data_IF_838318034470
#
_entry.id   IF_838318034470
#
_cell.length_a   1.000
_cell.length_b   1.000
_cell.length_c   1.000
_cell.angle_alpha   90.00
_cell.angle_beta   90.00
_cell.angle_gamma   90.00
#
_symmetry.space_group_name_H-M   'P 1'
#
loop_
_entity.id
_entity.type
_entity.pdbx_description
1 polymer ?
#
# COMPACT_ATOMS: atom_id res chain seq x y z
N UNK A 1 7.53 -38.07 81.63
CA UNK A 1 8.20 -36.64 81.53
C UNK A 1 6.79 -36.26 81.00
N UNK A 2 6.15 -35.25 81.55
CA UNK A 2 4.55 -34.49 80.86
C UNK A 2 5.66 -33.24 80.59
N UNK A 3 4.83 -32.70 79.05
CA UNK A 3 4.90 -31.31 78.84
C UNK A 3 3.80 -31.52 77.29
N UNK A 4 3.16 -30.89 77.50
CA UNK A 4 2.32 -29.56 77.62
C UNK A 4 2.28 -28.20 76.14
N UNK A 5 1.58 -27.80 76.13
CA UNK A 5 0.74 -27.14 75.04
C UNK A 5 1.27 -26.68 74.05
N UNK A 6 1.10 -26.10 72.94
CA UNK A 6 -0.44 -25.30 72.85
C UNK A 6 -0.74 -24.70 71.34
N UNK A 7 -1.85 -25.00 70.96
CA UNK A 7 -2.32 -23.96 69.55
C UNK A 7 -1.65 -23.20 69.22
N UNK A 8 -1.92 -22.80 67.72
CA UNK A 8 -1.47 -21.52 66.98
C UNK A 8 -2.03 -22.19 65.87
N UNK A 9 -2.90 -21.07 65.22
CA UNK A 9 -3.60 -21.10 63.67
C UNK A 9 -2.90 -19.82 63.35
N UNK A 10 -2.17 -20.27 62.42
CA UNK A 10 -1.78 -19.10 61.36
C UNK A 10 -2.58 -18.93 59.65
N UNK A 11 -3.51 -18.08 59.76
CA UNK A 11 -4.02 -17.69 58.93
C UNK A 11 -3.04 -17.37 57.11
N UNK A 12 -2.26 -17.91 56.51
CA UNK A 12 -1.33 -17.95 55.19
C UNK A 12 -2.63 -17.16 54.48
N UNK A 13 -2.32 -15.18 54.55
CA UNK A 13 -2.69 -14.40 53.64
C UNK A 13 -2.03 -15.36 51.85
N UNK A 14 -2.77 -15.24 51.31
CA UNK A 14 -1.83 -15.17 49.94
C UNK A 14 -1.68 -14.14 49.37
N UNK A 15 -0.22 -13.87 49.22
CA UNK A 15 0.01 -12.65 48.62
C UNK A 15 -0.87 -12.52 47.25
N UNK A 16 -1.47 -11.49 46.91
CA UNK A 16 -1.87 -10.95 45.65
C UNK A 16 -1.41 -10.59 44.79
N UNK A 17 -0.95 -11.62 43.86
CA UNK A 17 0.34 -11.03 42.54
C UNK A 17 -0.45 -9.98 42.08
N UNK A 18 -0.48 -9.00 41.92
CA UNK A 18 -0.93 -7.65 40.55
C UNK A 18 -0.04 -7.89 39.53
N UNK A 19 -0.41 -8.35 38.76
CA UNK A 19 -0.14 -8.85 37.37
C UNK A 19 -0.55 -7.65 36.64
N UNK A 20 0.52 -6.43 36.27
CA UNK A 20 0.37 -5.82 35.71
C UNK A 20 0.46 -5.78 33.95
N UNK A 21 -0.61 -6.03 33.50
CA UNK A 21 -0.22 -6.16 32.42
C UNK A 21 0.42 -4.68 31.51
N UNK A 22 1.59 -5.06 31.42
CA UNK A 22 2.24 -3.61 30.86
C UNK A 22 1.67 -4.02 28.80
N UNK A 23 0.79 -3.42 28.43
CA UNK A 23 0.44 -3.41 26.90
C UNK A 23 1.30 -2.78 26.55
N UNK A 24 2.24 -2.77 25.88
CA UNK A 24 3.53 -2.13 25.01
C UNK A 24 2.89 -1.94 23.97
N UNK A 25 1.92 -0.94 23.54
CA UNK A 25 1.27 -0.40 22.43
C UNK A 25 2.87 -0.62 21.41
N UNK A 26 3.51 -1.59 20.40
CA UNK A 26 4.23 -1.10 19.40
C UNK A 26 3.66 -0.40 18.46
N UNK A 27 4.49 0.87 18.37
CA UNK A 27 4.25 1.72 17.38
C UNK A 27 4.76 1.55 15.94
N UNK A 28 3.83 1.47 15.58
CA UNK A 28 4.03 1.00 13.97
C UNK A 28 4.66 1.64 13.22
N UNK A 29 6.05 1.07 13.05
CA UNK A 29 7.03 2.09 11.97
C UNK A 29 6.89 1.91 10.46
N UNK A 30 6.98 3.06 9.46
CA UNK A 30 7.12 3.26 7.98
C UNK A 30 8.51 2.06 7.45
N UNK A 31 7.08 0.95 6.85
CA UNK A 31 8.34 0.02 6.15
C UNK A 31 8.53 0.49 4.46
N UNK A 32 9.29 -0.47 4.09
CA UNK A 32 9.63 -0.30 2.83
C UNK A 32 9.04 -1.74 2.42
N UNK A 33 8.48 -2.09 1.24
CA UNK A 33 8.16 -3.00 0.39
C UNK A 33 7.96 -3.32 -0.89
N UNK A 34 8.25 -4.58 -1.37
CA UNK A 34 8.51 -5.16 -2.95
C UNK A 34 7.19 -6.14 -3.20
N UNK A 35 6.68 -5.78 -4.07
CA UNK A 35 5.48 -6.73 -4.74
C UNK A 35 6.51 -8.25 -5.56
N UNK A 36 6.34 -9.15 -5.08
CA UNK A 36 7.05 -9.94 -5.64
C UNK A 36 5.95 -11.04 -5.43
N UNK A 37 6.44 -11.76 -6.91
CA UNK A 37 5.38 -13.25 -7.48
C UNK A 37 5.90 -14.22 -7.46
N UNK A 38 7.49 -14.13 -7.24
CA UNK A 38 8.40 -15.05 -7.48
C UNK A 38 8.84 -16.00 -6.20
N UNK A 39 8.65 -15.32 -5.11
CA UNK A 39 9.26 -15.73 -3.90
C UNK A 39 10.44 -15.88 -3.69
N UNK A 40 11.67 -16.70 -3.68
CA UNK A 40 13.01 -16.27 -2.86
C UNK A 40 13.57 -16.41 -4.79
N UNK A 41 13.09 -16.69 -5.69
CA UNK A 41 13.83 -16.42 -6.88
C UNK A 41 14.45 -14.78 -7.13
N UNK A 42 15.48 -14.70 -7.17
CA UNK A 42 15.68 -13.83 -7.44
C UNK A 42 14.76 -12.80 -8.75
N UNK A 43 14.78 -11.11 -8.48
CA UNK A 43 13.53 -10.74 -9.08
C UNK A 43 12.30 -10.93 -8.67
N UNK A 44 11.48 -10.29 -9.01
CA UNK A 44 9.65 -9.92 -8.46
C UNK A 44 8.81 -10.70 -9.44
N UNK A 45 9.19 -11.42 -10.67
CA UNK A 45 8.44 -12.12 -11.26
C UNK A 45 7.91 -11.28 -12.13
N UNK A 46 6.58 -11.44 -11.96
CA UNK A 46 5.57 -10.67 -13.24
C UNK A 46 4.24 -9.78 -12.20
N UNK A 47 3.39 -8.80 -12.26
CA UNK A 47 3.33 -8.06 -11.61
C UNK A 47 1.40 -9.22 -11.50
N UNK A 48 1.27 -9.96 -10.47
CA UNK A 48 0.17 -11.05 -10.37
C UNK A 48 -0.09 -11.25 -9.24
N UNK A 49 -1.06 -11.64 -8.60
CA UNK A 49 -1.57 -11.84 -7.36
C UNK A 49 -3.10 -10.83 -6.61
N UNK A 50 -2.87 -11.39 -5.96
CA UNK A 50 -3.95 -10.32 -4.74
C UNK A 50 -3.45 -9.38 -4.07
N UNK A 51 -3.84 -8.30 -3.71
CA UNK A 51 -3.32 -7.35 -2.90
C UNK A 51 -4.47 -7.23 -1.83
N UNK A 52 -4.70 -7.72 -0.74
CA UNK A 52 -5.29 -7.53 0.61
C UNK A 52 -5.01 -7.26 1.77
N UNK A 53 -5.92 -7.12 2.94
CA UNK A 53 -5.21 -6.54 3.88
C UNK A 53 -6.03 -7.72 5.05
N UNK A 54 -4.79 -8.55 5.76
CA UNK A 54 -3.43 -8.24 4.99
C UNK A 54 -3.00 -9.07 3.59
N UNK A 55 -2.50 -8.92 3.17
CA UNK A 55 -1.77 -9.53 2.11
C UNK A 55 -0.63 -10.53 2.41
N UNK A 56 -0.89 -12.02 1.77
CA UNK A 56 -0.36 -13.06 2.39
C UNK A 56 0.74 -13.32 1.20
N UNK A 57 2.27 -13.43 1.65
CA UNK A 57 3.50 -14.09 0.82
C UNK A 57 3.08 -12.95 -0.49
N UNK A 58 2.94 -11.35 -0.90
CA UNK A 58 3.49 -10.92 -1.76
C UNK A 58 4.45 -9.52 -1.25
N UNK A 59 4.57 -9.02 0.01
CA UNK A 59 5.03 -7.69 0.03
C UNK A 59 6.60 -8.62 0.45
N UNK A 60 7.74 -8.67 -0.14
CA UNK A 60 9.52 -8.55 -0.18
C UNK A 60 9.60 -7.36 0.65
N UNK A 61 10.66 -7.33 1.52
CA UNK A 61 11.24 -6.01 2.67
C UNK A 61 12.73 -6.28 1.42
N UNK A 62 13.72 -6.68 0.81
CA UNK A 62 14.62 -6.71 -0.01
C UNK A 62 14.25 -5.67 -1.54
N UNK A 63 15.53 -5.36 -1.90
CA UNK A 63 15.70 -4.65 -3.31
C UNK A 63 16.17 -5.42 -3.99
N UNK A 64 16.41 -6.46 -3.96
CA UNK A 64 16.89 -7.60 -4.98
C UNK A 64 15.85 -8.40 -5.47
N UNK A 65 14.46 -8.69 -4.73
CA UNK A 65 13.61 -9.72 -5.11
C UNK A 65 14.01 -11.25 -4.62
N UNK A 66 15.19 -11.49 -3.76
CA UNK A 66 15.58 -12.46 -3.07
C UNK A 66 14.59 -13.17 -2.21
N UNK A 67 14.68 -12.17 -1.40
CA UNK A 67 13.80 -12.67 0.13
C UNK A 67 12.34 -13.00 -0.51
N UNK A 68 12.28 -13.96 0.70
CA UNK A 68 10.50 -14.98 0.45
C UNK A 68 9.95 -13.77 1.18
N UNK A 69 8.70 -13.37 0.64
CA UNK A 69 7.43 -12.49 0.87
C UNK A 69 7.19 -12.58 2.11
N UNK A 70 6.85 -11.80 2.88
CA UNK A 70 6.13 -11.80 4.24
C UNK A 70 4.91 -12.62 4.22
N UNK A 71 4.77 -13.52 5.18
CA UNK A 71 3.92 -14.40 5.34
C UNK A 71 2.18 -13.78 5.14
N UNK A 72 2.14 -12.51 5.89
CA UNK A 72 1.21 -12.07 6.42
C UNK A 72 1.38 -10.24 6.87
N UNK A 73 1.44 -9.16 5.66
CA UNK A 73 1.67 -7.68 5.75
C UNK A 73 0.34 -7.31 5.27
N UNK A 74 0.06 -6.26 6.74
CA UNK A 74 -1.04 -4.78 6.40
C UNK A 74 -0.22 -3.91 6.13
N UNK A 75 -0.25 -3.15 4.92
CA UNK A 75 0.49 -1.79 4.69
C UNK A 75 -0.31 -1.14 5.70
N UNK A 76 0.46 0.26 5.72
CA UNK A 76 0.28 1.50 6.28
C UNK A 76 -0.22 2.75 5.99
N UNK A 77 -1.00 3.57 6.11
CA UNK A 77 -1.34 4.67 5.67
C UNK A 77 -1.29 6.32 6.60
N UNK A 78 -0.85 5.95 7.68
CA UNK A 78 -0.77 6.87 8.69
C UNK A 78 -0.22 8.07 8.72
N UNK A 79 -0.78 9.16 9.14
CA UNK A 79 -0.63 10.21 9.55
C UNK A 79 1.29 10.40 10.07
N UNK A 80 2.18 10.25 9.51
CA UNK A 80 3.63 10.37 9.81
C UNK A 80 3.91 8.99 10.14
N UNK A 81 3.28 7.93 9.43
CA UNK A 81 4.49 6.51 9.51
C UNK A 81 3.50 5.78 8.23
N UNK A 82 3.76 5.91 7.36
CA UNK A 82 3.49 5.23 5.51
C UNK A 82 4.40 4.52 4.88
N UNK A 83 3.89 2.73 4.94
CA UNK A 83 4.98 2.22 4.20
C UNK A 83 5.12 2.79 2.64
N UNK A 84 6.69 2.21 2.09
CA UNK A 84 6.66 2.82 0.87
C UNK A 84 6.37 1.49 0.36
N UNK A 85 5.71 1.68 -0.98
CA UNK A 85 5.47 0.58 -1.56
C UNK A 85 6.20 0.46 -3.25
N UNK A 86 6.79 -0.29 -3.32
CA UNK A 86 7.56 -0.40 -4.66
C UNK A 86 6.95 -1.91 -5.96
N UNK A 87 7.44 -1.36 -6.69
CA UNK A 87 7.11 -2.69 -8.17
C UNK A 87 8.25 -2.76 -8.45
N UNK A 88 9.02 -3.68 -8.47
CA UNK A 88 10.43 -3.49 -9.29
C UNK A 88 11.32 -2.64 -8.12
N UNK A 89 12.50 -2.47 -8.63
CA UNK A 89 13.57 -1.72 -7.87
C UNK A 89 14.72 -1.88 -9.11
N UNK A 90 15.44 -0.33 -9.15
CA UNK A 90 16.72 -0.39 -9.80
C UNK A 90 17.48 -1.25 -10.28
N UNK A 91 17.58 -2.66 -9.52
CA UNK A 91 18.48 -3.79 -9.46
C UNK A 91 17.02 -4.80 -10.35
N UNK A 92 15.75 -4.59 -10.58
CA UNK A 92 15.36 -5.65 -11.41
C UNK A 92 13.57 -4.61 -11.03
N UNK A 93 13.53 -5.36 -12.78
CA UNK A 93 11.73 -4.92 -12.82
C UNK A 93 11.35 -6.03 -12.09
N UNK A 94 9.66 -5.58 -11.87
CA UNK A 94 8.54 -6.15 -11.60
C UNK A 94 8.39 -6.48 -13.24
N UNK A 95 8.11 -7.90 -13.79
CA UNK A 95 7.37 -7.92 -15.07
C UNK A 95 5.94 -7.43 -15.37
N UNK A 96 5.29 -7.18 -16.78
CA UNK A 96 4.21 -6.74 -16.90
C UNK A 96 3.30 -7.52 -16.27
N UNK A 97 1.89 -6.82 -16.17
CA UNK A 97 0.86 -7.79 -15.42
C UNK A 97 -0.29 -6.98 -14.94
N UNK A 98 -1.60 -7.26 -14.20
CA UNK A 98 -1.88 -6.97 -13.59
C UNK A 98 -2.37 -7.67 -11.98
N UNK A 99 -2.30 -7.00 -10.88
CA UNK A 99 -2.49 -7.08 -9.55
C UNK A 99 -4.07 -6.76 -9.08
N UNK A 100 -4.40 -7.61 -8.68
CA UNK A 100 -6.04 -7.71 -8.18
C UNK A 100 -6.34 -6.95 -6.30
N UNK A 101 -6.27 -5.75 -6.39
CA UNK A 101 -7.08 -5.16 -4.84
C UNK A 101 -8.30 -6.05 -4.97
N UNK A 102 -8.27 -6.97 -3.78
CA UNK A 102 -9.61 -7.13 -2.67
C UNK A 102 -9.96 -6.21 -1.72
N UNK A 103 -11.22 -5.61 -1.38
CA UNK A 103 -11.45 -4.68 -0.50
C UNK A 103 -11.19 -3.69 -0.64
N UNK A 104 -10.55 -3.00 0.35
CA UNK A 104 -9.48 -2.10 0.48
C UNK A 104 -8.20 -2.19 1.53
N UNK A 105 -7.51 -1.43 0.74
CA UNK A 105 -5.89 -1.43 0.95
C UNK A 105 -5.09 -0.06 1.24
N UNK A 106 -4.21 0.12 2.29
CA UNK A 106 -3.53 1.13 2.29
C UNK A 106 -2.62 1.39 1.93
N UNK A 107 -2.02 2.33 0.99
CA UNK A 107 -0.71 3.14 0.79
C UNK A 107 -0.26 4.38 1.41
N UNK A 108 1.10 3.98 1.34
CA UNK A 108 2.06 5.19 1.53
C UNK A 108 2.48 5.67 0.01
N UNK A 109 3.30 6.01 -0.11
CA UNK A 109 3.74 6.19 -1.70
C UNK A 109 4.00 4.85 -2.12
N UNK A 110 3.90 5.48 -3.98
CA UNK A 110 3.88 4.08 -4.75
C UNK A 110 5.05 4.26 -5.41
N UNK A 111 5.76 3.38 -5.78
CA UNK A 111 6.92 3.45 -6.76
C UNK A 111 7.39 2.42 -7.67
N UNK A 112 6.87 2.61 -9.18
CA UNK A 112 7.13 1.52 -10.21
C UNK A 112 8.28 2.02 -10.72
N UNK A 113 9.14 1.00 -10.58
CA UNK A 113 10.83 1.24 -11.29
C UNK A 113 11.06 1.16 -12.36
N UNK A 114 11.88 2.13 -13.07
CA UNK A 114 11.95 2.03 -14.30
C UNK A 114 12.53 0.90 -15.34
N UNK A 115 13.02 -0.06 -14.48
CA UNK A 115 13.24 -1.90 -15.43
C UNK A 115 11.85 -2.43 -14.72
N UNK A 116 10.75 -1.91 -14.46
CA UNK A 116 9.30 -2.75 -14.55
C UNK A 116 8.64 -2.64 -15.68
N UNK A 117 7.98 -3.56 -16.08
CA UNK A 117 6.60 -4.00 -17.16
C UNK A 117 5.87 -2.64 -16.73
N UNK A 118 4.53 -2.79 -17.68
CA UNK A 118 3.47 -2.15 -17.57
C UNK A 118 2.57 -2.67 -16.26
N UNK A 119 2.37 -1.78 -15.71
CA UNK A 119 1.24 -2.46 -14.36
C UNK A 119 -0.09 -2.30 -14.05
N UNK A 120 -0.96 -3.41 -14.17
CA UNK A 120 -2.25 -3.00 -13.71
C UNK A 120 -2.82 -3.24 -12.07
N UNK A 121 -3.87 -2.38 -12.17
CA UNK A 121 -4.34 -2.97 -10.70
C UNK A 121 -6.31 -2.66 -11.05
N UNK A 122 -6.73 -3.66 -10.27
CA UNK A 122 -8.61 -4.13 -11.17
C UNK A 122 -8.64 -4.60 -9.42
N UNK A 123 -9.90 -4.20 -9.27
CA UNK A 123 -10.80 -4.37 -8.07
C UNK A 123 -10.99 -3.23 -7.23
N UNK A 124 -10.56 -3.71 -5.93
CA UNK A 124 -11.32 -2.98 -4.73
C UNK A 124 -10.36 -1.47 -4.95
N UNK A 125 -10.54 -0.63 -3.75
CA UNK A 125 -10.01 0.35 -3.23
C UNK A 125 -8.73 0.80 -2.39
N UNK A 126 -8.00 1.55 -3.09
CA UNK A 126 -6.52 1.64 -2.31
C UNK A 126 -6.56 3.23 -2.08
N UNK A 127 -6.66 2.81 -0.52
CA UNK A 127 -6.69 4.32 0.34
C UNK A 127 -5.70 4.86 0.37
N UNK A 128 -4.69 6.21 0.06
CA UNK A 128 -4.19 6.50 0.24
C UNK A 128 -4.06 7.57 1.52
N UNK A 129 -2.60 7.58 1.96
CA UNK A 129 -2.46 8.93 3.05
C UNK A 129 -2.42 10.36 2.75
N UNK A 130 -2.67 11.12 3.40
CA UNK A 130 -3.00 12.67 3.18
C UNK A 130 -2.06 13.39 1.69
N UNK A 131 -0.95 13.02 1.14
CA UNK A 131 -0.33 13.50 0.77
C UNK A 131 0.43 12.74 -0.50
N UNK A 132 0.07 11.61 -0.86
CA UNK A 132 0.90 10.28 -1.68
C UNK A 132 1.41 10.61 -2.85
N UNK A 133 2.70 10.37 -3.29
CA UNK A 133 3.25 10.50 -4.35
C UNK A 133 3.21 8.83 -5.22
N UNK A 134 2.94 8.83 -6.15
CA UNK A 134 3.22 7.25 -7.22
C UNK A 134 4.16 8.49 -8.54
N UNK A 135 5.11 7.61 -8.60
CA UNK A 135 6.32 7.71 -9.12
C UNK A 135 6.01 6.37 -10.17
N UNK A 136 6.12 7.03 -11.08
CA UNK A 136 5.22 6.27 -12.34
C UNK A 136 6.99 6.25 -13.35
N UNK A 137 8.13 5.52 -13.25
CA UNK A 137 9.20 5.38 -13.80
C UNK A 137 9.07 4.73 -14.80
N UNK A 138 8.54 3.24 -14.56
CA UNK A 138 8.13 2.41 -15.69
C UNK A 138 7.61 2.96 -16.65
N UNK A 139 7.35 2.28 -18.05
CA UNK A 139 6.23 2.91 -18.93
C UNK A 139 4.97 3.07 -18.65
N UNK A 140 4.33 2.38 -17.86
CA UNK A 140 2.64 2.91 -17.39
C UNK A 140 2.67 2.08 -15.99
N UNK A 141 1.39 2.65 -14.95
CA UNK A 141 0.64 2.03 -14.09
C UNK A 141 -0.92 2.30 -14.42
N UNK A 142 -1.87 1.09 -14.73
CA UNK A 142 -2.74 1.66 -14.97
C UNK A 142 -3.86 0.88 -13.78
N UNK A 143 -4.53 2.14 -13.25
CA UNK A 143 -5.75 1.70 -12.25
C UNK A 143 -6.66 1.67 -12.53
N UNK A 144 -7.27 0.53 -12.65
CA UNK A 144 -8.86 -0.01 -12.77
C UNK A 144 -9.49 -0.01 -11.23
N UNK A 145 -8.52 0.32 -10.44
CA UNK A 145 -8.79 0.03 -9.15
C UNK A 145 -9.66 1.60 -8.42
N UNK A 146 -10.34 1.83 -7.67
CA UNK A 146 -10.41 3.10 -7.01
C UNK A 146 -9.31 3.68 -6.23
N UNK A 147 -9.25 4.58 -6.43
CA UNK A 147 -8.47 5.67 -5.87
C UNK A 147 -8.77 6.03 -4.72
N UNK A 148 -8.75 5.99 -3.85
CA UNK A 148 -8.95 7.06 -2.32
C UNK A 148 -7.88 7.48 -1.48
N UNK A 149 -8.67 8.57 -0.23
CA UNK A 149 -7.86 9.38 0.53
C UNK A 149 -6.83 10.27 -0.06
N UNK A 150 -5.53 11.01 -0.16
CA UNK A 150 -4.97 11.51 -0.71
C UNK A 150 -5.33 12.95 -0.11
N UNK A 151 -6.20 13.20 1.10
CA UNK A 151 -6.52 14.51 1.28
C UNK A 151 -6.44 15.67 1.72
N UNK A 152 -4.68 16.07 0.89
CA UNK A 152 -4.62 17.15 1.00
C UNK A 152 -3.94 17.13 -0.82
N UNK A 153 -3.09 16.35 -1.11
CA UNK A 153 -3.07 16.00 -2.59
C UNK A 153 -2.46 14.74 -3.26
N UNK A 154 -2.65 14.50 -4.51
CA UNK A 154 -2.18 13.22 -5.52
C UNK A 154 -1.48 13.53 -6.02
N UNK A 155 0.24 13.19 -6.08
CA UNK A 155 1.21 13.59 -6.68
C UNK A 155 1.58 12.61 -7.81
N UNK A 156 1.44 12.89 -8.83
CA UNK A 156 2.03 11.97 -9.68
C UNK A 156 3.62 12.22 -9.84
N UNK A 157 4.29 11.40 -10.03
CA UNK A 157 5.57 12.10 -11.20
C UNK A 157 6.37 10.72 -11.75
N UNK A 158 7.68 10.98 -12.12
CA UNK A 158 8.35 9.49 -13.10
C UNK A 158 7.57 9.92 -14.38
N UNK A 159 8.60 9.80 -15.40
CA UNK A 159 8.25 9.81 -16.62
C UNK A 159 7.12 8.64 -17.36
N UNK A 160 6.80 7.98 -17.09
CA UNK A 160 5.30 7.23 -17.42
C UNK A 160 4.34 7.90 -17.25
N UNK A 161 3.73 6.51 -17.92
CA UNK A 161 1.85 7.19 -17.99
C UNK A 161 1.54 6.69 -16.65
N UNK A 162 0.61 7.49 -15.83
CA UNK A 162 -0.24 6.68 -15.07
C UNK A 162 -1.65 7.26 -15.56
N UNK A 163 -2.44 5.89 -15.55
CA UNK A 163 -3.59 5.63 -16.59
C UNK A 163 -4.89 5.55 -15.67
N UNK A 164 -5.84 6.11 -15.38
CA UNK A 164 -6.74 5.69 -14.90
C UNK A 164 -7.91 5.44 -15.75
N UNK A 165 -8.39 3.92 -15.52
CA UNK A 165 -9.34 3.09 -16.36
C UNK A 165 -9.91 2.48 -15.45
N UNK A 166 -10.79 2.94 -14.97
CA UNK A 166 -11.73 2.25 -13.56
C UNK A 166 -12.83 2.53 -14.08
N UNK A 167 -14.00 1.49 -13.75
CA UNK A 167 -15.36 1.84 -14.11
C UNK A 167 -16.43 2.67 -13.30
N UNK A 168 -15.53 2.96 -11.92
CA UNK A 168 -15.82 3.55 -11.09
C UNK A 168 -14.96 5.45 -10.95
N UNK A 169 -15.97 6.55 -10.29
CA UNK A 169 -15.00 7.16 -9.95
C UNK A 169 -14.01 7.51 -8.81
N UNK A 170 -12.66 8.16 -9.05
CA UNK A 170 -11.38 8.02 -7.76
C UNK A 170 -12.41 8.78 -6.75
N UNK A 171 -11.85 8.50 -5.65
CA UNK A 171 -12.53 9.34 -4.46
C UNK A 171 -11.57 9.79 -3.36
N UNK A 172 -10.60 10.10 -4.16
CA UNK A 172 -9.27 11.11 -3.21
C UNK A 172 -9.94 12.31 -3.41
N UNK A 173 -9.32 13.00 -2.38
CA UNK A 173 -10.55 14.16 -1.87
C UNK A 173 -9.40 15.38 -1.81
N UNK A 174 -8.26 15.52 -2.44
CA UNK A 174 -7.01 16.40 -2.60
C UNK A 174 -6.91 16.57 -4.01
N UNK A 175 -5.92 17.48 -4.19
CA UNK A 175 -6.13 18.17 -5.83
C UNK A 175 -5.02 17.00 -6.37
N UNK A 176 -4.81 16.75 -7.88
CA UNK A 176 -3.81 15.85 -8.63
C UNK A 176 -2.88 16.72 -9.01
N UNK A 177 -1.83 16.71 -8.70
CA UNK A 177 -0.84 17.45 -9.61
C UNK A 177 0.25 16.41 -10.07
N UNK A 178 0.17 16.75 -11.32
CA UNK A 178 0.91 16.18 -12.41
C UNK A 178 2.14 16.85 -12.72
N UNK A 179 3.52 16.13 -11.80
CA UNK A 179 4.69 17.10 -12.10
C UNK A 179 5.59 16.41 -13.45
N UNK A 180 5.19 15.01 -13.64
CA UNK A 180 5.98 15.38 -14.49
C UNK A 180 5.19 13.50 -15.38
N UNK A 181 5.78 13.07 -16.81
CA UNK A 181 5.22 12.28 -17.90
C UNK A 181 3.61 12.38 -18.32
N UNK A 182 2.96 11.54 -18.03
CA UNK A 182 1.37 11.38 -18.59
C UNK A 182 0.59 11.32 -17.45
N UNK A 183 -0.83 12.01 -17.30
CA UNK A 183 -1.54 11.18 -16.99
C UNK A 183 -2.56 10.67 -18.21
N UNK A 184 -3.49 9.34 -18.09
CA UNK A 184 -4.27 9.16 -19.04
C UNK A 184 -5.41 9.43 -18.58
N UNK A 185 -6.61 9.61 -18.93
CA UNK A 185 -7.90 9.41 -18.41
C UNK A 185 -8.54 8.46 -19.76
N UNK A 186 -8.59 7.15 -19.49
CA UNK A 186 -8.99 6.07 -20.37
C UNK A 186 -10.56 5.75 -20.00
N UNK A 187 -11.38 6.10 -20.97
CA UNK A 187 -13.11 5.86 -20.81
C UNK A 187 -13.53 4.65 -21.49
N UNK A 188 -12.63 3.89 -22.01
CA UNK A 188 -12.75 2.51 -22.58
C UNK A 188 -13.31 1.73 -22.47
N UNK A 189 -13.27 1.53 -21.13
CA UNK A 189 -13.87 0.17 -19.75
C UNK A 189 -15.31 0.87 -19.51
N UNK A 190 -16.10 2.39 -19.68
CA UNK A 190 -17.21 2.83 -19.11
C UNK A 190 -18.18 2.63 -20.19
N UNK A 191 -19.45 1.78 -20.07
CA UNK A 191 -20.58 1.74 -20.44
C UNK A 191 -21.19 3.14 -20.40
N UNK A 192 -21.14 3.57 -19.28
CA UNK A 192 -21.39 5.10 -19.19
C UNK A 192 -20.45 5.99 -18.57
N UNK A 193 -19.87 7.02 -19.65
CA UNK A 193 -19.09 8.06 -18.98
C UNK A 193 -19.24 8.60 -17.23
N UNK A 194 -18.11 8.22 -16.82
CA UNK A 194 -18.47 8.99 -15.48
C UNK A 194 -16.83 9.75 -14.87
N UNK A 195 -17.05 10.88 -14.28
CA UNK A 195 -15.76 11.39 -14.09
C UNK A 195 -14.86 10.54 -13.24
N UNK A 196 -13.70 10.17 -13.74
CA UNK A 196 -12.39 9.51 -12.99
C UNK A 196 -11.48 10.63 -12.20
N UNK A 197 -11.73 11.78 -12.18
CA UNK A 197 -11.50 12.82 -11.10
C UNK A 197 -12.73 13.76 -10.22
N UNK A 198 -12.91 13.17 -9.48
CA UNK A 198 -14.12 13.55 -8.91
C UNK A 198 -14.20 15.08 -7.80
N UNK A 199 -12.62 14.95 -7.65
CA UNK A 199 -11.94 15.58 -5.89
C UNK A 199 -12.96 17.10 -5.80
N UNK A 200 -12.98 18.04 -7.51
CA UNK A 200 -13.63 19.64 -7.49
C UNK A 200 -12.20 19.95 -6.58
N UNK A 201 -11.14 19.58 -6.74
CA UNK A 201 -9.95 20.21 -6.35
C UNK A 201 -9.14 20.69 -7.92
N UNK A 202 -8.34 20.72 -7.73
CA UNK A 202 -7.33 21.23 -8.65
C UNK A 202 -6.51 20.35 -9.61
N UNK A 203 -6.74 20.08 -10.75
CA UNK A 203 -6.07 19.46 -11.73
C UNK A 203 -4.31 20.29 -11.72
N UNK A 204 -3.20 20.17 -11.55
CA UNK A 204 -2.19 21.17 -11.74
C UNK A 204 -1.50 20.27 -12.17
N UNK A 205 -0.38 21.21 -13.45
CA UNK A 205 0.31 20.43 -14.36
C UNK A 205 1.80 20.95 -14.12
N UNK A 206 2.09 20.32 -13.72
CA UNK A 206 3.65 20.96 -13.22
C UNK A 206 4.51 20.58 -14.13
N UNK A 207 4.71 19.81 -15.25
CA UNK A 207 5.56 19.31 -16.42
C UNK A 207 5.09 18.03 -17.23
N UNK A 208 4.01 17.43 -16.51
CA UNK A 208 3.26 15.99 -17.04
C UNK A 208 2.34 16.41 -18.39
N UNK A 209 2.25 15.74 -19.28
CA UNK A 209 0.80 15.71 -20.33
C UNK A 209 -0.51 15.35 -19.85
N UNK A 210 -1.74 15.36 -20.35
CA UNK A 210 -2.64 15.28 -20.25
C UNK A 210 -3.14 13.94 -21.49
N UNK A 211 -4.10 13.32 -21.90
CA UNK A 211 -4.35 12.46 -22.70
C UNK A 211 -6.02 12.19 -22.21
N UNK A 212 -6.88 12.08 -23.29
CA UNK A 212 -8.21 11.75 -22.70
C UNK A 212 -8.04 10.31 -23.70
N UNK A 213 -8.45 9.33 -23.46
CA UNK A 213 -9.12 8.11 -24.24
C UNK A 213 -10.30 7.78 -24.24
N UNK A 214 -11.13 6.87 -25.26
CA UNK A 214 -12.53 6.37 -25.16
C UNK A 214 -12.78 5.56 -25.93
#
# INVERSE_FOLDING_TARGET
>A
MKLRHLFVARLSFPLASAIAALLVAQSASAATYYWDSNGATTGYGTATGTWAAPTVSRWGTNDSGSAVPGASITTLNTNGTTDALNFGSFKSGLGAGTITVSGTVNSGNMTFDALSGAIGFSGGTISFWASPVIAVNNVSATFSSVLAGAGTSLTKTGIGTLALNGTTSNTFTGGLNLNAGALALDFANMTTPTDLLASGKALTFGGANMTILG
#
